data_IF_669193746178
#
_entry.id   IF_669193746178
#
_cell.length_a   1.000
_cell.length_b   1.000
_cell.length_c   1.000
_cell.angle_alpha   90.00
_cell.angle_beta   90.00
_cell.angle_gamma   90.00
#
_symmetry.space_group_name_H-M   'P 1'
#
loop_
_entity.id
_entity.type
_entity.pdbx_description
1 polymer ?
#
# COMPACT_ATOMS: atom_id res chain seq x y z
N UNK A 1 1.71 16.73 -4.56
CA UNK A 1 3.10 16.55 -4.52
C UNK A 1 3.91 16.60 -6.01
N UNK A 2 5.42 17.22 -5.69
CA UNK A 2 6.63 16.90 -6.73
C UNK A 2 7.18 15.47 -6.16
N UNK A 3 8.02 15.12 -6.86
CA UNK A 3 8.69 14.15 -6.48
C UNK A 3 9.71 14.18 -5.22
N UNK A 4 10.02 15.62 -5.22
CA UNK A 4 11.41 15.84 -4.40
C UNK A 4 10.34 15.65 -3.03
N UNK A 5 8.95 16.68 -3.03
CA UNK A 5 7.78 17.39 -1.68
C UNK A 5 7.70 15.27 -1.27
N UNK A 6 7.70 14.48 -2.19
CA UNK A 6 7.29 13.22 -1.40
C UNK A 6 8.35 12.21 -1.17
N UNK A 7 9.62 12.38 -1.47
CA UNK A 7 11.16 12.34 -1.02
C UNK A 7 10.96 12.34 0.39
N UNK A 8 10.84 13.97 0.33
CA UNK A 8 11.36 15.10 1.63
C UNK A 8 10.33 14.72 2.38
N UNK A 9 8.96 14.27 2.56
CA UNK A 9 7.52 13.72 3.23
C UNK A 9 8.15 12.36 4.05
N UNK A 10 8.61 11.34 2.83
CA UNK A 10 9.33 9.97 3.20
C UNK A 10 10.57 10.38 3.98
N UNK A 11 11.57 10.74 3.68
CA UNK A 11 12.63 11.37 4.93
C UNK A 11 12.06 11.74 6.14
N UNK A 12 11.23 12.64 6.27
CA UNK A 12 10.74 13.51 7.21
C UNK A 12 10.33 12.10 8.43
N UNK A 13 9.02 11.41 7.64
CA UNK A 13 8.33 10.66 8.28
C UNK A 13 9.50 9.93 8.76
N UNK A 14 10.26 8.99 7.95
CA UNK A 14 11.07 7.98 8.60
C UNK A 14 12.09 8.37 9.35
N UNK A 15 12.59 9.84 9.94
CA UNK A 15 13.66 10.19 10.49
C UNK A 15 12.65 9.94 11.86
N UNK A 16 11.52 10.78 12.08
CA UNK A 16 10.81 10.79 13.30
C UNK A 16 10.68 9.31 13.91
N UNK A 17 9.86 8.91 12.90
CA UNK A 17 9.82 6.94 13.14
C UNK A 17 11.16 6.27 13.60
N UNK A 18 12.07 6.39 13.12
CA UNK A 18 13.29 5.81 13.44
C UNK A 18 13.72 6.47 14.91
N UNK A 19 13.72 7.62 14.88
CA UNK A 19 14.22 8.29 16.49
C UNK A 19 13.15 7.63 17.34
N UNK A 20 12.09 7.74 17.12
CA UNK A 20 11.01 6.89 18.39
C UNK A 20 11.29 5.52 18.45
N UNK A 21 11.88 4.42 17.33
CA UNK A 21 11.82 3.61 17.73
C UNK A 21 13.23 2.86 18.53
N UNK A 22 14.13 4.08 18.35
CA UNK A 22 15.57 3.80 19.00
C UNK A 22 15.35 4.47 20.24
N UNK A 23 14.98 5.03 20.24
CA UNK A 23 14.44 5.85 22.00
C UNK A 23 13.35 4.52 22.87
N UNK A 24 12.77 3.58 22.16
CA UNK A 24 11.49 3.00 22.85
C UNK A 24 10.50 3.74 22.73
N UNK A 25 9.76 4.63 22.37
CA UNK A 25 8.57 5.30 22.39
C UNK A 25 7.71 4.99 21.67
N UNK A 26 7.99 3.98 20.99
CA UNK A 26 7.02 3.13 20.15
C UNK A 26 6.17 2.41 21.30
N UNK A 27 7.03 1.62 21.81
CA UNK A 27 6.38 0.90 23.42
C UNK A 27 5.33 1.68 23.54
N UNK A 28 5.50 2.82 24.48
CA UNK A 28 5.02 3.48 24.91
C UNK A 28 3.70 3.76 24.17
N UNK A 29 3.56 4.19 22.79
CA UNK A 29 2.62 4.85 22.19
C UNK A 29 1.67 3.73 21.77
N UNK A 30 1.78 2.13 22.08
CA UNK A 30 1.69 0.84 22.01
C UNK A 30 0.56 0.48 22.57
N UNK A 31 1.35 1.26 23.98
CA UNK A 31 0.43 1.29 24.97
C UNK A 31 -0.80 2.16 25.45
N UNK A 32 -0.34 3.72 25.05
CA UNK A 32 -1.11 4.84 24.79
C UNK A 32 -2.33 4.70 24.26
N UNK A 33 -2.22 3.88 23.16
CA UNK A 33 -2.75 3.83 21.70
C UNK A 33 -4.10 2.86 21.68
N UNK A 34 -5.42 3.59 22.17
CA UNK A 34 -6.54 2.58 21.93
C UNK A 34 -6.71 1.53 20.40
N UNK A 35 -7.20 0.59 20.57
CA UNK A 35 -7.37 -0.48 19.48
C UNK A 35 -8.65 0.26 18.82
N UNK A 36 -9.72 1.03 19.32
CA UNK A 36 -10.40 2.11 18.79
C UNK A 36 -9.90 3.08 17.62
N UNK A 37 -9.06 3.92 17.98
CA UNK A 37 -7.82 4.15 16.82
C UNK A 37 -7.35 3.94 15.62
N UNK A 38 -6.90 2.81 15.87
CA UNK A 38 -6.39 1.68 14.94
C UNK A 38 -7.17 1.24 14.46
N UNK A 39 -8.12 0.64 14.33
CA UNK A 39 -9.67 0.41 13.63
C UNK A 39 -9.86 1.52 12.83
N UNK A 40 -10.38 2.65 13.55
CA UNK A 40 -10.86 3.96 12.53
C UNK A 40 -9.65 3.91 11.87
N UNK A 41 -8.37 4.14 11.20
CA UNK A 41 -7.92 4.35 10.42
C UNK A 41 -7.47 3.87 9.70
N UNK A 42 -7.63 2.11 9.71
CA UNK A 42 -7.65 1.02 8.96
C UNK A 42 -9.23 1.05 8.41
N UNK A 43 -10.37 1.94 8.62
CA UNK A 43 -11.67 1.91 8.05
C UNK A 43 -11.41 3.25 7.03
N UNK A 44 -11.09 4.35 7.69
CA UNK A 44 -10.26 5.91 6.89
C UNK A 44 -9.67 5.25 5.82
N UNK A 45 -8.72 4.20 5.93
CA UNK A 45 -7.63 3.96 4.81
C UNK A 45 -8.59 3.61 3.50
N UNK A 46 -9.49 2.03 4.01
CA UNK A 46 -9.95 1.34 3.03
C UNK A 46 -11.15 2.27 2.53
N UNK A 47 -11.82 3.63 3.19
CA UNK A 47 -12.50 4.21 2.14
C UNK A 47 -11.99 5.55 1.19
N UNK A 48 -10.84 5.56 1.69
CA UNK A 48 -10.17 6.55 0.96
C UNK A 48 -9.61 5.91 -0.35
N UNK A 49 -9.14 4.77 -0.45
CA UNK A 49 -8.87 3.53 -0.99
C UNK A 49 -10.31 3.21 -2.13
N UNK A 50 -10.82 2.82 -1.65
CA UNK A 50 -11.84 2.62 -2.50
C UNK A 50 -12.43 3.87 -3.12
N UNK A 51 -12.41 5.09 -2.82
CA UNK A 51 -13.02 6.33 -3.21
C UNK A 51 -12.22 7.15 -4.51
N UNK A 52 -10.25 6.65 -3.85
CA UNK A 52 -9.60 6.56 -5.13
C UNK A 52 -10.06 5.78 -6.21
N UNK A 53 -10.37 4.29 -6.37
CA UNK A 53 -10.23 3.16 -7.38
C UNK A 53 -12.11 3.96 -8.02
N UNK A 54 -13.00 4.06 -7.23
CA UNK A 54 -13.98 4.45 -7.67
C UNK A 54 -13.86 5.86 -8.89
N UNK A 55 -13.23 6.61 -8.45
CA UNK A 55 -13.05 8.10 -8.92
C UNK A 55 -11.83 7.80 -10.24
N UNK A 56 -11.08 6.52 -10.11
CA UNK A 56 -10.76 6.01 -11.28
C UNK A 56 -11.23 5.32 -12.05
N UNK A 57 -12.67 5.17 -11.96
CA UNK A 57 -13.79 4.49 -12.84
C UNK A 57 -14.22 5.01 -13.89
N UNK A 58 -14.52 6.38 -13.20
CA UNK A 58 -15.02 7.97 -13.69
C UNK A 58 -13.97 8.32 -14.95
N UNK A 59 -14.27 7.63 -15.83
CA UNK A 59 -13.53 8.93 -16.85
C UNK A 59 -14.20 9.54 -17.33
N UNK A 60 -14.06 11.12 -17.55
CA UNK A 60 -14.71 12.08 -17.67
C UNK A 60 -14.03 12.19 -19.26
N UNK A 61 -14.60 12.53 -20.66
CA UNK A 61 -14.36 12.89 -21.89
C UNK A 61 -13.65 14.54 -22.24
N UNK A 62 -12.94 14.69 -22.47
CA UNK A 62 -12.32 16.34 -22.91
C UNK A 62 -13.72 17.78 -22.60
N UNK A 63 -15.19 16.66 -22.68
CA UNK A 63 -15.96 18.18 -22.34
C UNK A 63 -17.18 17.60 -21.26
N UNK A 64 -16.70 16.71 -20.75
CA UNK A 64 -17.66 16.73 -19.60
C UNK A 64 -18.98 15.73 -19.56
N UNK A 65 -19.08 15.29 -20.58
CA UNK A 65 -20.12 14.60 -21.54
C UNK A 65 -19.98 13.41 -21.29
N UNK A 66 -21.09 12.43 -20.94
CA UNK A 66 -20.82 11.10 -20.63
C UNK A 66 -20.72 10.48 -22.24
N UNK A 67 -19.87 9.53 -23.11
CA UNK A 67 -19.93 8.97 -23.95
C UNK A 67 -20.00 7.45 -23.97
N UNK A 68 -20.67 6.89 -24.80
CA UNK A 68 -20.88 5.32 -24.59
C UNK A 68 -20.66 5.21 -26.29
N UNK A 69 -19.33 4.31 -26.45
CA UNK A 69 -18.86 3.56 -27.06
C UNK A 69 -19.04 2.14 -27.46
N UNK A 70 -19.38 1.24 -27.95
CA UNK A 70 -19.59 -0.15 -27.55
C UNK A 70 -18.59 -1.07 -27.82
N UNK A 71 -17.93 -0.50 -28.61
CA UNK A 71 -16.45 -1.13 -29.21
C UNK A 71 -15.27 -1.04 -29.13
N UNK A 72 -14.73 0.26 -28.59
CA UNK A 72 -13.63 0.50 -28.01
C UNK A 72 -13.48 1.11 -26.37
N UNK A 73 -15.02 1.17 -25.71
CA UNK A 73 -14.65 1.33 -23.88
C UNK A 73 -15.85 -0.05 -23.71
N UNK A 74 -15.27 -0.69 -23.27
CA UNK A 74 -16.13 -1.85 -22.03
C UNK A 74 -15.92 -0.69 -21.23
N UNK A 75 -17.43 -0.18 -21.25
CA UNK A 75 -18.05 0.63 -20.10
C UNK A 75 -17.09 0.26 -18.66
N UNK A 76 -16.70 1.42 -18.19
CA UNK A 76 -15.42 1.06 -17.25
C UNK A 76 -16.38 0.67 -16.05
N UNK A 77 -17.86 0.80 -15.43
CA UNK A 77 -18.82 0.23 -14.86
C UNK A 77 -19.47 -0.95 -14.96
N UNK A 78 -19.28 -1.81 -16.05
CA UNK A 78 -19.54 -3.19 -16.87
C UNK A 78 -18.64 -3.82 -16.40
N UNK A 79 -17.42 -3.36 -16.87
CA UNK A 79 -16.10 -4.10 -16.54
C UNK A 79 -15.75 -3.86 -14.79
N UNK A 80 -16.41 -3.05 -14.20
CA UNK A 80 -15.57 -2.92 -12.83
C UNK A 80 -16.59 -3.84 -12.17
N UNK A 81 -18.09 -4.02 -12.76
CA UNK A 81 -19.29 -4.78 -12.07
C UNK A 81 -18.83 -6.39 -12.18
N UNK A 82 -18.67 -6.88 -13.14
CA UNK A 82 -17.76 -8.36 -13.72
C UNK A 82 -16.97 -8.86 -13.34
N UNK A 83 -15.32 -7.97 -12.95
CA UNK A 83 -14.69 -8.17 -11.85
C UNK A 83 -15.13 -8.04 -10.47
N UNK A 84 -16.13 -7.21 -9.84
CA UNK A 84 -16.46 -7.46 -8.42
C UNK A 84 -17.33 -8.07 -8.89
N UNK A 85 -18.26 -9.01 -9.56
CA UNK A 85 -18.92 -10.16 -9.54
C UNK A 85 -17.78 -11.64 -9.52
N UNK A 86 -17.02 -11.38 -10.46
CA UNK A 86 -15.68 -12.18 -10.51
C UNK A 86 -14.91 -12.59 -9.01
N UNK A 87 -14.77 -11.24 -8.25
CA UNK A 87 -13.66 -11.20 -7.29
C UNK A 87 -15.16 -12.02 -6.17
N UNK A 88 -16.29 -11.50 -6.13
CA UNK A 88 -17.25 -12.23 -5.28
C UNK A 88 -17.46 -13.90 -5.28
N UNK A 89 -17.61 -14.04 -6.84
CA UNK A 89 -17.19 -15.36 -7.16
C UNK A 89 -15.96 -16.09 -6.73
N UNK A 90 -15.10 -15.79 -6.99
CA UNK A 90 -13.54 -16.36 -6.37
C UNK A 90 -13.55 -16.45 -4.86
N UNK A 91 -14.43 -15.34 -4.16
CA UNK A 91 -13.88 -15.33 -2.41
C UNK A 91 -15.20 -16.35 -1.64
N UNK A 92 -16.48 -16.27 -2.55
CA UNK A 92 -17.65 -17.08 -2.08
C UNK A 92 -17.61 -18.78 -2.43
N UNK A 93 -17.28 -18.37 -3.44
CA UNK A 93 -16.75 -19.75 -4.13
C UNK A 93 -15.34 -20.87 -3.06
N UNK A 94 -15.04 -20.23 -2.19
CA UNK A 94 -14.08 -20.91 -1.44
C UNK A 94 -14.54 -21.27 -0.19
N UNK A 95 -15.52 -22.69 -0.30
CA UNK A 95 -15.79 -23.71 0.70
C UNK A 95 -14.07 -24.19 0.96
N UNK A 96 -13.98 -24.61 2.22
CA UNK A 96 -12.69 -24.20 2.82
C UNK A 96 -11.21 -25.27 2.25
N UNK A 97 -11.34 -24.78 1.26
CA UNK A 97 -9.56 -24.95 0.15
C UNK A 97 -8.49 -24.09 1.43
N UNK A 98 -8.00 -25.19 1.42
CA UNK A 98 -6.55 -25.20 2.48
C UNK A 98 -5.80 -24.14 1.81
N UNK A 99 -6.09 -23.34 0.96
CA UNK A 99 -5.51 -22.44 -0.08
C UNK A 99 -6.63 -21.13 -0.45
N UNK A 100 -6.73 -20.22 -0.43
CA UNK A 100 -7.95 -19.35 -1.54
C UNK A 100 -7.34 -19.22 -2.54
N UNK A 101 -7.95 -18.75 -3.72
CA UNK A 101 -7.35 -17.81 -5.05
C UNK A 101 -6.57 -16.75 -4.46
N UNK A 102 -5.43 -16.28 -5.45
CA UNK A 102 -4.88 -15.19 -5.25
C UNK A 102 -5.71 -14.08 -6.58
N UNK A 103 -6.85 -14.05 -5.86
CA UNK A 103 -8.00 -13.58 -6.59
C UNK A 103 -7.41 -11.61 -7.25
N UNK A 104 -6.76 -11.05 -6.32
CA UNK A 104 -6.36 -9.49 -7.10
C UNK A 104 -5.18 -10.07 -7.87
N UNK A 105 -4.14 -10.71 -7.83
CA UNK A 105 -3.37 -11.66 -8.52
C UNK A 105 -3.88 -11.74 -9.78
N UNK A 106 -4.93 -12.97 -9.80
CA UNK A 106 -5.54 -13.30 -11.01
C UNK A 106 -6.61 -11.70 -12.02
N UNK A 107 -6.98 -10.92 -11.22
CA UNK A 107 -8.02 -9.78 -11.26
C UNK A 107 -6.77 -8.91 -12.46
N UNK A 108 -5.35 -8.65 -11.39
CA UNK A 108 -4.76 -7.96 -12.26
C UNK A 108 -3.96 -8.27 -13.45
N UNK A 109 -3.37 -9.55 -13.60
CA UNK A 109 -2.90 -10.41 -14.61
C UNK A 109 -4.04 -10.32 -16.09
N UNK A 110 -5.67 -10.30 -15.80
CA UNK A 110 -6.66 -10.11 -16.49
C UNK A 110 -6.89 -9.03 -17.06
N UNK A 111 -6.36 -7.86 -16.06
CA UNK A 111 -6.66 -6.27 -16.29
C UNK A 111 -5.09 -5.80 -17.43
N UNK A 112 -4.30 -6.66 -16.96
CA UNK A 112 -2.22 -6.52 -17.72
C UNK A 112 -2.57 -7.32 -19.51
N UNK A 113 -3.18 -8.03 -19.06
CA UNK A 113 -3.68 -9.55 -20.49
C UNK A 113 -4.92 -8.33 -21.80
N UNK A 114 -5.42 -8.08 -20.78
CA UNK A 114 -6.50 -6.39 -22.02
C UNK A 114 -5.59 -5.19 -22.16
N UNK A 115 -5.10 -5.33 -21.58
CA UNK A 115 -4.00 -3.88 -22.05
C UNK A 115 -2.77 -4.42 -22.84
N UNK A 116 -2.33 -5.38 -22.65
CA UNK A 116 -1.56 -6.01 -23.58
C UNK A 116 -2.03 -6.26 -25.04
N UNK A 117 -3.19 -6.95 -25.43
CA UNK A 117 -3.93 -6.94 -25.91
C UNK A 117 -4.74 -6.03 -27.24
N UNK A 118 -4.97 -5.00 -26.03
CA UNK A 118 -5.86 -3.84 -26.85
C UNK A 118 -5.35 -2.97 -26.83
N UNK A 119 -3.98 -2.85 -26.28
CA UNK A 119 -3.98 -1.10 -26.22
C UNK A 119 -2.39 -1.53 -26.60
N UNK A 120 -1.56 -2.25 -26.97
CA UNK A 120 0.28 -2.83 -27.15
C UNK A 120 0.62 -1.68 -27.40
N UNK A 121 0.08 -0.80 -28.67
CA UNK A 121 0.93 0.53 -28.90
C UNK A 121 1.36 1.71 -27.94
N UNK A 122 0.45 2.12 -26.82
CA UNK A 122 0.35 2.70 -25.83
C UNK A 122 1.37 2.62 -24.70
N UNK A 123 1.58 0.82 -24.44
CA UNK A 123 2.57 0.73 -23.41
C UNK A 123 3.96 1.28 -23.81
N UNK A 124 4.35 1.98 -23.02
CA UNK A 124 5.48 2.75 -22.83
C UNK A 124 7.06 1.88 -22.52
N UNK A 125 7.09 1.03 -23.87
CA UNK A 125 8.37 0.07 -23.63
C UNK A 125 9.79 0.34 -23.40
N UNK A 126 9.82 1.28 -24.12
CA UNK A 126 10.77 2.44 -23.75
C UNK A 126 11.61 2.82 -22.53
N UNK A 127 10.48 2.87 -21.62
CA UNK A 127 10.93 3.53 -20.49
C UNK A 127 10.47 2.35 -18.98
N UNK A 128 10.64 0.56 -19.70
CA UNK A 128 10.74 -0.48 -18.89
C UNK A 128 11.78 -0.79 -18.82
N UNK A 129 12.21 -0.55 -16.97
CA UNK A 129 13.32 -1.19 -17.05
C UNK A 129 13.91 -0.34 -15.10
N UNK A 130 14.48 -1.11 -14.33
CA UNK A 130 15.18 -0.58 -13.53
C UNK A 130 15.48 0.94 -13.41
N UNK A 131 14.75 1.61 -12.82
CA UNK A 131 15.13 3.06 -12.81
C UNK A 131 15.48 3.51 -11.61
N UNK A 132 16.99 4.06 -11.31
CA UNK A 132 17.53 4.52 -10.11
C UNK A 132 17.58 6.07 -10.25
N UNK A 133 16.97 6.80 -9.75
CA UNK A 133 17.09 8.27 -9.98
C UNK A 133 17.58 9.20 -8.45
N UNK A 134 18.56 9.78 -8.62
CA UNK A 134 18.80 10.55 -7.23
C UNK A 134 18.41 11.81 -7.29
N UNK A 135 17.23 11.68 -6.34
CA UNK A 135 16.14 12.76 -5.88
C UNK A 135 17.07 13.86 -5.59
N UNK A 136 16.64 15.08 -6.09
CA UNK A 136 17.19 16.94 -5.76
C UNK A 136 15.81 17.33 -5.22
N UNK A 137 16.20 17.42 -3.87
CA UNK A 137 15.16 17.97 -2.95
C UNK A 137 15.10 19.47 -2.88
N UNK A 138 14.37 20.45 -3.18
CA UNK A 138 14.81 21.99 -3.05
C UNK A 138 14.26 21.97 -1.29
N UNK A 139 14.57 23.37 -1.35
CA UNK A 139 13.87 24.24 0.50
C UNK A 139 12.16 24.00 0.25
N UNK A 140 11.53 24.25 -1.00
CA UNK A 140 10.26 24.47 -1.02
C UNK A 140 9.88 22.99 -1.31
N UNK A 141 10.43 21.79 -1.60
CA UNK A 141 9.85 20.64 -1.53
C UNK A 141 10.17 20.30 -0.15
N UNK A 142 11.20 20.40 0.44
CA UNK A 142 10.81 20.45 2.12
C UNK A 142 9.90 20.78 2.66
N UNK A 143 9.10 21.92 2.61
CA UNK A 143 8.17 22.58 3.36
C UNK A 143 6.91 22.06 2.72
N UNK A 144 7.01 22.05 1.74
CA UNK A 144 5.34 21.38 1.11
C UNK A 144 5.19 19.79 0.94
N UNK A 145 6.49 18.98 1.20
CA UNK A 145 6.28 17.64 1.92
C UNK A 145 6.32 17.43 3.08
N UNK A 146 6.95 18.21 3.79
CA UNK A 146 6.46 18.19 5.77
C UNK A 146 5.39 18.34 6.05
N UNK A 147 5.04 19.74 5.43
CA UNK A 147 3.37 19.95 6.16
C UNK A 147 2.69 19.33 5.20
N UNK A 148 2.48 19.28 4.28
CA UNK A 148 1.15 18.50 3.27
C UNK A 148 1.49 17.09 3.42
N UNK A 149 2.53 16.32 3.76
CA UNK A 149 2.57 14.68 3.37
C UNK A 149 3.35 14.31 4.93
N UNK A 150 4.10 14.66 5.33
CA UNK A 150 4.72 14.05 6.02
C UNK A 150 3.81 14.54 7.44
N UNK A 151 3.55 15.23 8.02
CA UNK A 151 2.94 15.76 9.24
C UNK A 151 1.65 14.76 9.43
N UNK A 152 0.21 14.34 8.15
CA UNK A 152 -0.88 13.18 8.00
C UNK A 152 -0.21 12.41 8.36
N UNK A 153 1.13 11.80 7.27
CA UNK A 153 1.53 10.75 7.29
C UNK A 153 2.25 9.57 8.53
N UNK A 154 2.73 10.71 9.06
CA UNK A 154 3.47 10.37 10.33
C UNK A 154 2.57 9.52 11.34
N UNK A 155 1.36 9.81 11.75
CA UNK A 155 0.64 8.72 12.45
C UNK A 155 -0.38 7.59 11.72
N UNK A 156 -0.29 8.21 10.07
CA UNK A 156 -1.12 6.58 9.72
C UNK A 156 0.24 6.02 9.07
N UNK A 157 1.68 6.10 9.40
CA UNK A 157 2.68 5.36 9.25
C UNK A 157 3.15 4.26 10.69
N UNK A 158 2.66 5.32 11.46
CA UNK A 158 3.05 4.28 12.98
C UNK A 158 2.05 3.99 13.57
N UNK A 159 0.56 4.05 13.17
CA UNK A 159 -0.36 3.27 12.89
C UNK A 159 -0.55 2.17 12.49
N UNK A 160 -0.29 2.04 11.12
CA UNK A 160 -0.51 1.40 10.10
C UNK A 160 0.38 0.04 9.99
N UNK A 161 1.80 0.91 9.97
CA UNK A 161 2.83 0.63 9.80
C UNK A 161 3.61 -0.04 10.91
N UNK A 162 3.71 0.14 11.81
CA UNK A 162 4.35 -0.11 13.02
C UNK A 162 3.50 -0.83 13.90
N UNK A 163 2.45 -0.05 14.85
CA UNK A 163 1.80 -0.99 15.86
C UNK A 163 0.69 -2.03 15.22
N UNK A 164 -0.12 -1.66 14.39
CA UNK A 164 -1.20 -2.84 13.74
C UNK A 164 -0.73 -3.98 13.39
N UNK A 165 0.46 -3.77 12.20
CA UNK A 165 1.67 -4.97 12.54
C UNK A 165 1.93 -5.58 13.19
N UNK A 166 2.54 -5.37 14.06
CA UNK A 166 2.83 -6.63 15.09
C UNK A 166 1.24 -6.80 16.42
N UNK A 167 0.06 -5.83 16.05
CA UNK A 167 -1.13 -6.61 16.70
C UNK A 167 -1.63 -7.27 16.20
N UNK A 168 -1.43 -6.82 14.54
CA UNK A 168 -2.11 -8.53 13.38
C UNK A 168 -1.07 -9.53 13.74
N UNK A 169 0.35 -9.31 13.16
CA UNK A 169 1.17 -10.57 13.69
C UNK A 169 0.65 -11.65 14.83
N UNK A 170 0.59 -10.70 16.32
CA UNK A 170 0.02 -11.40 17.56
C UNK A 170 -1.12 -12.46 17.38
N UNK A 171 -2.30 -11.47 16.92
CA UNK A 171 -3.38 -12.35 16.79
C UNK A 171 -3.49 -13.25 15.59
N UNK A 172 -2.42 -13.17 14.87
CA UNK A 172 -2.19 -14.41 13.55
C UNK A 172 -1.49 -15.75 13.97
N UNK A 173 -0.36 -15.05 14.97
CA UNK A 173 0.88 -16.43 15.44
C UNK A 173 0.68 -16.59 16.82
N UNK A 174 -0.08 -16.03 17.18
CA UNK A 174 -0.18 -16.38 18.73
C UNK A 174 0.90 -16.75 19.40
N UNK A 175 1.00 -17.76 20.50
CA UNK A 175 2.24 -17.68 20.72
C UNK A 175 3.26 -17.96 20.25
N UNK A 176 3.19 -18.39 18.68
CA UNK A 176 4.28 -18.76 17.92
C UNK A 176 4.92 -17.48 17.76
N UNK A 177 4.57 -16.45 18.07
CA UNK A 177 4.52 -15.24 17.01
C UNK A 177 5.99 -14.48 17.84
N UNK A 178 6.82 -14.76 16.49
CA UNK A 178 8.76 -14.16 17.09
C UNK A 178 8.43 -13.02 16.07
N UNK A 179 7.58 -12.45 15.83
CA UNK A 179 7.24 -10.65 15.15
C UNK A 179 8.27 -10.00 16.06
N UNK A 180 8.81 -9.12 15.65
CA UNK A 180 9.45 -8.06 16.13
C UNK A 180 8.26 -7.07 17.06
N UNK A 181 8.97 -6.69 18.17
CA UNK A 181 8.63 -5.51 18.30
C UNK A 181 7.84 -4.10 17.68
N UNK A 182 7.37 -3.46 18.29
CA UNK A 182 7.42 -2.04 17.95
C UNK A 182 8.33 -1.23 17.73
N UNK A 183 9.14 -1.47 18.61
CA UNK A 183 10.44 -0.94 18.22
C UNK A 183 11.43 -1.09 17.00
N UNK A 184 11.23 -2.67 16.87
CA UNK A 184 12.15 -2.84 15.86
C UNK A 184 11.19 -2.91 14.30
N UNK A 185 9.95 -2.73 14.17
CA UNK A 185 9.41 -2.68 13.30
C UNK A 185 9.30 -0.42 12.78
N UNK A 186 9.45 -0.36 13.97
CA UNK A 186 9.82 1.03 13.70
C UNK A 186 11.04 1.42 13.01
N UNK A 187 12.20 0.81 13.38
CA UNK A 187 13.92 0.70 13.24
C UNK A 187 13.69 0.81 11.53
N UNK A 188 13.01 -0.60 10.91
CA UNK A 188 12.96 -1.17 9.91
C UNK A 188 12.42 -0.01 9.10
N UNK A 189 11.14 0.16 9.27
CA UNK A 189 10.66 1.23 8.72
C UNK A 189 11.04 2.28 8.00
N UNK A 190 11.95 3.16 9.26
CA UNK A 190 12.72 4.24 9.53
C UNK A 190 13.80 4.34 8.30
N UNK A 191 14.77 2.57 8.82
CA UNK A 191 16.00 2.88 8.00
C UNK A 191 15.73 2.45 6.55
N UNK A 192 14.40 1.96 5.84
CA UNK A 192 14.47 1.77 4.80
C UNK A 192 13.94 3.24 3.82
N UNK A 193 13.43 3.49 4.26
CA UNK A 193 12.49 4.79 4.04
C UNK A 193 13.61 6.22 3.68
N UNK A 194 14.35 6.20 4.76
CA UNK A 194 15.53 7.18 4.80
C UNK A 194 16.68 7.10 3.89
N UNK A 195 16.91 5.73 3.51
CA UNK A 195 17.80 5.14 2.83
C UNK A 195 17.22 5.25 1.02
N UNK A 196 16.02 4.46 1.30
CA UNK A 196 15.00 4.50 -0.26
C UNK A 196 14.94 5.67 -0.95
N UNK A 197 14.81 7.00 0.05
CA UNK A 197 13.90 8.26 -1.13
C UNK A 197 14.55 8.65 -1.62
N UNK A 198 16.42 8.77 -1.03
CA UNK A 198 16.81 9.47 -1.78
C UNK A 198 17.13 9.10 -3.38
N UNK A 199 16.85 7.94 -3.26
CA UNK A 199 17.00 6.99 -5.05
C UNK A 199 15.56 6.82 -5.78
N UNK A 200 15.06 7.62 -5.18
CA UNK A 200 13.36 8.11 -5.55
C UNK A 200 12.63 6.62 -5.64
N UNK A 201 12.88 6.04 -4.33
CA UNK A 201 11.88 4.99 -3.93
C UNK A 201 10.46 6.01 -3.00
N UNK A 202 9.35 5.40 -3.64
CA UNK A 202 8.23 6.02 -3.21
C UNK A 202 8.41 5.63 -1.30
N UNK A 203 7.65 6.31 -0.53
CA UNK A 203 7.70 5.83 0.97
C UNK A 203 7.16 4.80 1.53
N UNK A 204 7.89 3.93 1.35
CA UNK A 204 7.26 2.37 1.75
C UNK A 204 7.18 1.79 3.06
N UNK A 205 6.61 0.63 3.60
CA UNK A 205 6.15 -0.06 4.71
C UNK A 205 5.64 -1.52 4.63
N UNK A 206 6.05 -2.05 5.95
CA UNK A 206 5.50 -3.66 5.65
C UNK A 206 4.31 -4.02 5.93
N UNK A 207 3.42 -3.09 6.57
CA UNK A 207 1.89 -3.21 6.00
C UNK A 207 1.27 -4.54 6.41
N UNK A 208 -0.08 -3.91 7.46
CA UNK A 208 -1.01 -5.13 7.87
C UNK A 208 -1.04 -6.17 6.51
N UNK A 209 -1.73 -5.54 5.28
CA UNK A 209 -2.44 -6.12 4.47
C UNK A 209 -1.34 -7.38 3.75
N UNK A 210 -0.03 -7.27 3.83
CA UNK A 210 0.79 -8.05 2.92
C UNK A 210 1.06 -9.13 4.01
N UNK A 211 1.30 -9.11 5.60
CA UNK A 211 1.42 -10.03 6.61
C UNK A 211 0.17 -11.14 6.61
N UNK A 212 -1.08 -10.28 6.43
CA UNK A 212 -2.31 -10.96 6.27
C UNK A 212 -2.61 -11.58 5.10
N UNK A 213 -2.30 -10.88 3.95
CA UNK A 213 -1.92 -12.21 2.71
C UNK A 213 -1.23 -13.12 3.11
N UNK A 214 0.21 -13.39 3.27
CA UNK A 214 1.73 -14.19 3.82
C UNK A 214 0.25 -15.10 4.65
N UNK A 215 0.11 -14.76 5.92
CA UNK A 215 -0.79 -15.84 6.96
C UNK A 215 -1.93 -16.68 6.06
N UNK A 216 -2.20 -15.66 5.13
CA UNK A 216 -3.29 -16.46 4.64
C UNK A 216 -3.57 -17.76 3.48
N UNK A 217 -2.22 -17.35 2.95
CA UNK A 217 -1.50 -18.06 1.68
C UNK A 217 -0.44 -19.20 2.65
N UNK A 218 -1.06 -19.56 4.06
CA UNK A 218 0.03 -20.53 4.71
C UNK A 218 1.45 -20.09 5.19
N UNK A 219 1.72 -18.81 4.97
CA UNK A 219 3.16 -18.58 5.45
C UNK A 219 3.11 -18.43 6.96
N UNK A 220 4.12 -18.99 7.65
CA UNK A 220 4.35 -19.06 8.93
C UNK A 220 5.66 -18.66 10.04
N UNK A 221 6.58 -18.18 8.61
CA UNK A 221 8.35 -17.94 8.89
C UNK A 221 8.52 -16.87 8.17
N UNK A 222 9.25 -16.02 8.62
CA UNK A 222 9.81 -14.95 7.60
C UNK A 222 10.28 -14.55 6.29
N UNK A 223 10.83 -15.99 6.23
CA UNK A 223 11.40 -16.75 5.00
C UNK A 223 10.09 -16.54 3.63
N UNK A 224 8.98 -16.60 4.00
CA UNK A 224 7.79 -16.26 2.68
C UNK A 224 8.15 -15.22 2.36
N UNK A 225 8.72 -13.90 2.78
CA UNK A 225 8.82 -12.64 2.23
C UNK A 225 10.31 -12.95 1.71
N UNK A 226 10.94 -12.92 1.90
CA UNK A 226 12.42 -13.45 1.18
C UNK A 226 12.41 -13.95 0.00
N UNK A 227 11.73 -14.55 -0.30
CA UNK A 227 11.42 -15.74 -1.52
C UNK A 227 10.31 -15.25 -2.40
N UNK A 228 9.80 -13.63 -1.69
CA UNK A 228 8.89 -13.25 -2.98
C UNK A 228 9.42 -12.13 -3.96
#
# INVERSE_FOLDING_TARGET
>A
LTLGAVAAAGIFVSAVVLVLGLLNLTTLLEYIIPMSIVRGIQLGLAVSLFKKGYTSLLVRDVDGSLVWNPFEQVDSFTLALLISVLLLVLLNLSPPLRLPPPAALIVFLLGLIIVIACHWSEIPVDEFGPSVSLVTITAQDWLDGILNGGLPQLPLTLLNSVISVCVLARELFGDDCRGGSTKHMAVSVGAMNLLGCWFGAMPCCHGCGGLAAQYRFGARTGTSVVML
#
